data_IF_469255544967
#
_entry.id   IF_469255544967
#
_cell.length_a   1.000
_cell.length_b   1.000
_cell.length_c   1.000
_cell.angle_alpha   90.00
_cell.angle_beta   90.00
_cell.angle_gamma   90.00
#
_symmetry.space_group_name_H-M   'P 1'
#
loop_
_entity.id
_entity.type
_entity.pdbx_description
1 polymer ?
#
# COMPACT_ATOMS: atom_id res chain seq x y z
N UNK A 1 4.47 36.05 -7.39
CA UNK A 1 4.61 34.98 -6.31
C UNK A 1 4.98 33.72 -6.75
N UNK A 2 6.14 33.21 -6.74
CA UNK A 2 6.87 31.79 -7.26
C UNK A 2 5.67 30.89 -6.87
N UNK A 3 4.93 29.94 -7.39
CA UNK A 3 4.39 28.71 -6.98
C UNK A 3 5.63 27.47 -7.05
N UNK A 4 6.21 27.39 -5.82
CA UNK A 4 7.10 26.37 -5.88
C UNK A 4 6.08 25.31 -5.76
N UNK A 5 5.98 24.34 -6.88
CA UNK A 5 5.81 23.20 -6.79
C UNK A 5 4.62 22.11 -6.03
N UNK A 6 4.75 22.53 -4.88
CA UNK A 6 3.21 21.44 -4.29
C UNK A 6 3.29 22.44 -2.69
N UNK A 7 2.17 22.25 -2.37
CA UNK A 7 1.37 23.19 -1.04
C UNK A 7 2.00 21.69 -0.52
N UNK A 8 2.72 22.04 0.80
CA UNK A 8 3.24 21.24 1.71
C UNK A 8 2.38 20.27 2.93
N UNK A 9 0.78 20.81 2.76
CA UNK A 9 -0.08 20.08 3.81
C UNK A 9 -0.55 19.08 2.19
N UNK A 10 -1.09 19.70 1.56
CA UNK A 10 -1.55 18.81 0.35
C UNK A 10 -0.61 17.66 0.10
N UNK A 11 1.12 17.91 -0.36
CA UNK A 11 1.94 16.84 -0.24
C UNK A 11 2.08 16.03 1.16
N UNK A 12 2.02 16.21 3.06
CA UNK A 12 1.51 15.45 3.64
C UNK A 12 0.25 14.92 3.38
N UNK A 13 -0.69 15.83 2.72
CA UNK A 13 -2.35 14.41 2.92
C UNK A 13 -1.59 13.44 1.82
N UNK A 14 -1.20 13.58 0.76
CA UNK A 14 -0.98 12.87 0.11
C UNK A 14 0.15 11.46 0.36
N UNK A 15 0.95 12.11 1.26
CA UNK A 15 1.91 10.63 1.98
C UNK A 15 0.72 9.89 3.22
N UNK A 16 -0.13 10.66 3.72
CA UNK A 16 -1.13 9.59 4.60
C UNK A 16 -2.09 8.97 3.60
N UNK A 17 -2.42 9.48 2.64
CA UNK A 17 -3.29 8.30 1.71
C UNK A 17 -2.40 7.30 1.32
N UNK A 18 -1.57 7.64 1.05
CA UNK A 18 -0.49 6.26 0.16
C UNK A 18 -0.25 5.31 1.92
N UNK A 19 -0.14 6.09 2.93
CA UNK A 19 0.34 4.64 4.27
C UNK A 19 -1.14 4.45 4.34
N UNK A 20 -2.60 5.16 4.34
CA UNK A 20 -4.08 4.66 4.06
C UNK A 20 -4.24 3.13 3.46
N UNK A 21 -3.57 3.48 2.43
CA UNK A 21 -3.77 2.30 1.43
C UNK A 21 -2.99 0.80 1.81
N UNK A 22 -1.89 0.72 2.58
CA UNK A 22 -1.30 -0.03 2.93
C UNK A 22 -2.44 -1.08 4.53
N UNK A 23 -3.48 -0.54 4.73
CA UNK A 23 -4.72 -0.97 5.64
C UNK A 23 -5.21 -1.56 4.05
N UNK A 24 -5.67 -1.06 3.17
CA UNK A 24 -6.35 -1.91 1.75
C UNK A 24 -6.03 -3.03 2.06
N UNK A 25 -4.36 -3.46 1.74
CA UNK A 25 -3.72 -4.01 0.88
C UNK A 25 -3.64 -5.36 2.14
N UNK A 26 -3.47 -5.03 2.98
CA UNK A 26 -3.90 -5.94 4.39
C UNK A 26 -5.03 -6.60 4.38
N UNK A 27 -6.34 -5.98 3.93
CA UNK A 27 -7.48 -6.24 4.37
C UNK A 27 -7.70 -7.34 2.93
N UNK A 28 -7.31 -6.75 1.56
CA UNK A 28 -7.36 -7.64 0.88
C UNK A 28 -6.71 -8.71 0.80
N UNK A 29 -5.35 -9.26 1.62
CA UNK A 29 -4.49 -10.52 2.13
C UNK A 29 -5.32 -11.18 2.88
N UNK A 30 -6.45 -10.73 3.92
CA UNK A 30 -7.59 -11.68 5.22
C UNK A 30 -8.19 -12.02 4.20
N UNK A 31 -8.95 -11.00 3.58
CA UNK A 31 -10.22 -11.15 2.80
C UNK A 31 -10.16 -12.46 1.94
N UNK A 32 -9.40 -12.50 1.17
CA UNK A 32 -8.85 -13.70 -0.05
C UNK A 32 -8.48 -15.15 1.22
N UNK A 33 -7.86 -14.69 2.29
CA UNK A 33 -7.27 -15.92 2.67
C UNK A 33 -9.26 -17.30 3.67
N UNK A 34 -9.38 -15.90 4.35
CA UNK A 34 -10.76 -16.57 5.13
C UNK A 34 -11.76 -16.82 4.10
N UNK A 35 -11.97 -16.60 2.47
CA UNK A 35 -12.34 -16.54 1.60
C UNK A 35 -12.10 -17.88 1.08
N UNK A 36 -11.08 -18.45 1.19
CA UNK A 36 -10.48 -19.75 0.57
C UNK A 36 -10.44 -20.80 1.41
N UNK A 37 -10.56 -20.12 2.94
CA UNK A 37 -10.79 -21.24 4.22
C UNK A 37 -12.46 -21.48 4.64
N UNK A 38 -13.15 -20.52 3.90
CA UNK A 38 -14.87 -21.08 3.84
C UNK A 38 -14.94 -21.19 2.93
N UNK A 39 -14.32 -21.54 1.82
CA UNK A 39 -14.97 -22.29 0.57
C UNK A 39 -15.02 -23.52 0.39
N UNK A 40 -15.79 -24.43 0.33
CA UNK A 40 -15.98 -25.75 -0.21
C UNK A 40 -15.18 -26.07 -1.46
N UNK A 41 -13.85 -25.97 -1.38
CA UNK A 41 -12.90 -26.35 -2.67
C UNK A 41 -12.22 -27.29 -2.37
N UNK A 42 -11.87 -28.43 -2.82
CA UNK A 42 -10.69 -29.31 -2.08
C UNK A 42 -10.42 -29.67 -4.18
N UNK A 43 -8.76 -30.78 -4.26
CA UNK A 43 -8.24 -31.14 -4.94
C UNK A 43 -7.29 -30.31 -5.69
N UNK A 44 -6.91 -30.48 -6.92
CA UNK A 44 -5.39 -30.19 -7.27
C UNK A 44 -5.54 -29.13 -8.14
N UNK A 45 -7.00 -28.38 -8.40
CA UNK A 45 -6.99 -26.94 -8.49
C UNK A 45 -6.79 -25.95 -7.55
N UNK A 46 -7.00 -26.34 -6.75
CA UNK A 46 -7.14 -25.83 -4.92
C UNK A 46 -5.62 -25.31 -4.52
N UNK A 47 -4.94 -26.57 -4.87
CA UNK A 47 -3.48 -26.41 -4.20
C UNK A 47 -2.58 -25.80 -5.20
N UNK A 48 -3.24 -25.84 -6.64
CA UNK A 48 -2.39 -24.88 -7.66
C UNK A 48 -2.88 -23.39 -6.80
N UNK A 49 -4.30 -23.11 -6.80
CA UNK A 49 -4.39 -21.46 -6.52
C UNK A 49 -3.40 -21.08 -5.19
N UNK A 50 -3.57 -21.85 -4.17
CA UNK A 50 -3.13 -21.65 -3.25
C UNK A 50 -1.61 -21.34 -3.12
N UNK A 51 -0.77 -22.23 -3.76
CA UNK A 51 0.30 -22.24 -4.15
C UNK A 51 0.63 -20.47 -5.38
N UNK A 52 -0.17 -20.15 -6.23
CA UNK A 52 0.21 -19.23 -6.84
C UNK A 52 -0.32 -17.83 -5.83
N UNK A 53 -1.27 -17.89 -5.25
CA UNK A 53 -1.66 -16.94 -3.68
C UNK A 53 -0.17 -16.67 -3.04
N UNK A 54 0.40 -17.51 -2.37
CA UNK A 54 0.85 -17.36 -2.23
C UNK A 54 2.54 -17.13 -3.00
N UNK A 55 2.77 -17.73 -3.25
CA UNK A 55 3.86 -17.10 -4.35
C UNK A 55 4.34 -16.24 -5.36
N UNK A 56 3.34 -15.98 -5.28
CA UNK A 56 2.89 -14.90 -6.80
C UNK A 56 1.97 -13.37 -6.08
N UNK A 57 1.08 -14.05 -5.78
CA UNK A 57 0.33 -12.78 -5.32
C UNK A 57 0.28 -12.00 -4.17
N UNK A 58 0.69 -12.52 -3.16
CA UNK A 58 0.94 -12.10 -1.91
C UNK A 58 2.31 -11.45 -2.17
N UNK A 59 3.10 -11.80 -3.11
CA UNK A 59 4.59 -11.24 -3.10
C UNK A 59 4.22 -9.48 -3.97
N UNK A 60 3.14 -9.53 -4.80
CA UNK A 60 2.96 -8.36 -5.40
C UNK A 60 2.13 -7.11 -4.69
N UNK A 61 1.45 -7.84 -3.84
CA UNK A 61 0.94 -7.04 -2.40
C UNK A 61 1.58 -6.50 -1.57
N UNK A 62 3.12 -7.33 -1.32
CA UNK A 62 3.76 -6.81 -0.25
C UNK A 62 4.48 -6.04 -0.82
N UNK A 63 5.16 -6.11 -2.16
CA UNK A 63 5.81 -4.89 -2.79
C UNK A 63 4.93 -3.75 -2.96
N UNK A 64 3.90 -3.79 -3.56
CA UNK A 64 3.77 -2.34 -3.39
C UNK A 64 3.20 -2.21 -2.43
N UNK A 65 2.92 -2.59 -0.81
CA UNK A 65 2.85 -2.36 0.37
C UNK A 65 4.00 -1.30 0.95
N UNK A 66 5.12 -2.11 0.84
CA UNK A 66 6.46 -1.48 0.49
C UNK A 66 6.73 -0.12 -0.33
N UNK A 67 6.01 -0.01 -1.20
CA UNK A 67 6.58 0.63 -2.66
C UNK A 67 5.61 2.06 -1.71
N UNK A 68 4.04 1.76 -1.53
CA UNK A 68 3.09 2.83 -0.65
C UNK A 68 4.22 3.71 0.39
N UNK A 69 4.84 2.50 1.55
CA UNK A 69 5.44 3.00 2.49
C UNK A 69 6.55 3.86 2.19
N UNK A 70 7.20 3.83 1.23
CA UNK A 70 8.46 4.29 0.97
C UNK A 70 8.09 5.80 0.47
N UNK A 71 7.34 6.15 -0.51
CA UNK A 71 6.40 7.31 -1.35
C UNK A 71 5.81 7.78 -0.13
N UNK A 72 4.69 7.29 0.51
CA UNK A 72 4.57 7.68 1.50
C UNK A 72 5.41 8.76 2.76
N UNK A 73 6.25 7.80 3.11
CA UNK A 73 7.18 9.14 3.73
C UNK A 73 8.23 9.62 3.19
N UNK A 74 8.88 9.51 1.92
CA UNK A 74 9.38 10.52 0.98
C UNK A 74 8.10 11.99 0.92
N UNK A 75 6.92 11.77 0.77
CA UNK A 75 6.10 12.91 0.72
C UNK A 75 5.96 13.61 1.89
N UNK A 76 5.79 13.00 3.24
CA UNK A 76 5.65 13.56 4.74
C UNK A 76 7.58 14.63 4.56
N UNK A 77 8.75 13.75 4.60
CA UNK A 77 10.02 14.57 4.90
C UNK A 77 9.64 15.59 3.70
N UNK A 78 9.61 15.53 2.62
CA UNK A 78 9.04 16.72 1.50
C UNK A 78 8.47 17.70 1.97
N UNK A 79 7.45 17.52 2.69
CA UNK A 79 6.11 18.41 3.33
C UNK A 79 7.23 19.37 4.44
N UNK A 80 7.66 18.72 5.38
CA UNK A 80 7.97 19.10 6.35
C UNK A 80 9.33 20.17 5.95
N UNK A 81 9.85 19.45 4.97
CA UNK A 81 11.31 20.45 4.24
C UNK A 81 10.52 21.64 3.55
N UNK A 82 9.72 22.06 2.93
CA UNK A 82 9.02 22.69 2.39
C UNK A 82 8.57 23.65 3.58
N UNK A 83 8.18 23.25 4.45
CA UNK A 83 7.42 23.94 5.49
C UNK A 83 8.04 24.46 6.06
N UNK A 84 9.14 24.01 6.56
CA UNK A 84 10.80 24.93 6.94
C UNK A 84 11.43 26.05 6.41
N UNK A 85 11.27 25.64 4.94
CA UNK A 85 12.00 26.48 3.70
C UNK A 85 11.23 27.67 3.73
N UNK A 86 9.64 27.88 3.81
CA UNK A 86 8.73 28.36 3.62
C UNK A 86 8.27 29.57 4.51
N UNK A 87 9.12 29.21 6.19
CA UNK A 87 8.87 29.53 7.53
C UNK A 87 10.01 30.42 7.97
#
# INVERSE_FOLDING_TARGET
MPMFGANPEQLADLGRQLQRQIDHIETITSTVQTALGGTTWVGPAREHFEAEWSGSFRQALTRLSQAFDTAGRDCQQRATELTRVMG
#
